data_IF_128771614644
#
_entry.id   IF_128771614644
#
_cell.length_a   1.000
_cell.length_b   1.000
_cell.length_c   1.000
_cell.angle_alpha   90.00
_cell.angle_beta   90.00
_cell.angle_gamma   90.00
#
_symmetry.space_group_name_H-M   'P 1'
#
loop_
_entity.id
_entity.type
_entity.pdbx_description
1 polymer ?
#
# COMPACT_ATOMS: atom_id res chain seq x y z
N UNK A 1 -17.99 5.26 65.76
CA UNK A 1 -18.31 4.59 64.49
C UNK A 1 -18.27 5.38 63.40
N UNK A 2 -17.59 6.39 62.87
CA UNK A 2 -18.01 7.30 61.65
C UNK A 2 -16.81 7.92 60.89
N UNK A 3 -15.33 7.68 61.23
CA UNK A 3 -14.48 7.81 60.19
C UNK A 3 -14.19 7.10 59.19
N UNK A 4 -14.85 5.46 58.96
CA UNK A 4 -14.34 5.01 58.19
C UNK A 4 -15.69 5.34 56.71
N UNK A 5 -16.54 5.99 57.03
CA UNK A 5 -17.14 6.19 55.71
C UNK A 5 -16.82 7.38 55.07
N UNK A 6 -16.10 8.38 55.90
CA UNK A 6 -15.88 9.70 54.83
C UNK A 6 -14.39 9.21 53.83
N UNK A 7 -13.84 8.26 54.39
CA UNK A 7 -12.37 7.88 53.45
C UNK A 7 -13.02 7.08 52.48
N UNK A 8 -13.95 5.83 52.69
CA UNK A 8 -14.66 5.49 51.22
C UNK A 8 -15.40 6.23 50.47
N UNK A 9 -15.93 7.39 50.81
CA UNK A 9 -16.65 8.22 50.18
C UNK A 9 -15.65 9.09 49.31
N UNK A 10 -14.69 9.57 49.39
CA UNK A 10 -13.60 10.54 49.19
C UNK A 10 -12.48 9.36 48.05
N UNK A 11 -12.66 7.68 48.59
CA UNK A 11 -11.84 6.97 47.17
C UNK A 11 -12.85 6.96 46.09
N UNK A 12 -14.17 6.94 46.43
CA UNK A 12 -15.39 6.88 45.44
C UNK A 12 -15.49 8.15 44.59
N UNK A 13 -14.86 9.18 44.94
CA UNK A 13 -15.12 10.74 44.20
C UNK A 13 -14.02 10.65 43.23
N UNK A 14 -12.61 10.25 44.30
CA UNK A 14 -11.73 10.17 43.30
C UNK A 14 -11.41 9.05 42.04
N UNK A 15 -12.09 7.94 42.51
CA UNK A 15 -12.24 6.69 41.18
C UNK A 15 -13.52 7.25 40.10
N UNK A 16 -14.16 8.28 40.11
CA UNK A 16 -15.60 8.13 39.49
C UNK A 16 -14.71 9.83 38.20
N UNK A 17 -13.87 11.09 39.37
CA UNK A 17 -13.35 12.02 38.69
C UNK A 17 -12.22 11.27 37.78
N UNK A 18 -11.43 10.08 38.25
CA UNK A 18 -10.59 9.47 37.34
C UNK A 18 -11.36 8.57 36.42
N UNK A 19 -12.28 8.39 36.12
CA UNK A 19 -13.19 7.79 34.91
C UNK A 19 -13.47 8.74 34.08
N UNK A 20 -14.00 10.16 34.43
CA UNK A 20 -14.01 11.04 33.44
C UNK A 20 -13.06 11.69 32.75
N UNK A 21 -11.39 11.21 32.91
CA UNK A 21 -10.18 11.76 32.56
C UNK A 21 -10.19 10.97 31.18
N UNK A 22 -10.75 9.74 31.36
CA UNK A 22 -10.74 8.73 29.93
C UNK A 22 -11.75 8.75 28.78
N UNK A 23 -12.12 9.68 29.48
CA UNK A 23 -13.67 9.86 28.23
C UNK A 23 -13.65 11.31 27.14
N UNK A 24 -11.90 12.04 27.52
CA UNK A 24 -11.79 13.20 26.45
C UNK A 24 -10.72 12.73 25.47
N UNK A 25 -10.49 11.68 24.98
CA UNK A 25 -9.63 11.37 23.52
C UNK A 25 -10.86 11.83 22.87
N UNK A 26 -10.75 12.64 22.36
CA UNK A 26 -11.46 13.82 21.15
C UNK A 26 -10.68 13.10 19.92
N UNK A 27 -11.63 12.37 19.18
CA UNK A 27 -10.69 12.15 17.86
C UNK A 27 -10.61 13.55 17.15
N UNK A 28 -9.28 14.08 17.41
CA UNK A 28 -8.94 15.28 16.55
C UNK A 28 -9.77 14.90 15.33
N UNK A 29 -10.17 15.35 14.17
CA UNK A 29 -10.84 15.63 12.74
C UNK A 29 -9.99 16.18 12.48
N UNK A 30 -8.46 16.06 11.77
CA UNK A 30 -8.50 16.98 10.93
C UNK A 30 -9.20 17.44 9.78
N UNK A 31 -9.13 18.59 9.65
CA UNK A 31 -9.92 18.79 8.24
C UNK A 31 -9.59 18.40 7.37
N UNK A 32 -10.26 17.94 6.44
CA UNK A 32 -9.93 17.40 5.00
C UNK A 32 -9.43 18.76 4.49
N UNK A 33 -8.67 18.91 3.65
CA UNK A 33 -8.07 20.40 3.03
C UNK A 33 -7.80 19.78 1.49
N UNK A 34 -8.54 20.94 0.55
CA UNK A 34 -8.58 20.92 -1.21
C UNK A 34 -7.00 20.12 -1.59
N UNK A 35 -6.32 20.72 -0.60
CA UNK A 35 -4.86 20.17 -0.93
C UNK A 35 -4.03 19.27 -0.18
N UNK A 36 -4.71 18.17 0.63
CA UNK A 36 -5.30 16.91 0.96
C UNK A 36 -5.91 16.18 0.14
N UNK A 37 -7.00 16.40 -0.49
CA UNK A 37 -7.86 15.61 -1.12
C UNK A 37 -6.88 15.50 -2.97
N UNK A 38 -6.15 16.76 -3.24
CA UNK A 38 -5.32 17.00 -4.48
C UNK A 38 -3.97 16.95 -4.62
N UNK A 39 -3.64 15.49 -2.75
CA UNK A 39 -2.29 15.26 -2.97
C UNK A 39 -2.11 14.26 -3.37
N UNK A 40 -0.77 13.40 -3.89
CA UNK A 40 -0.23 12.42 -4.50
C UNK A 40 0.74 11.26 -2.80
N UNK A 41 0.40 10.36 -3.08
CA UNK A 41 -0.74 9.59 -3.47
C UNK A 41 -1.97 9.65 -2.91
N UNK A 42 -2.92 9.31 -3.52
CA UNK A 42 -4.62 9.70 -3.53
C UNK A 42 -4.72 9.25 -1.59
N UNK A 43 -5.54 10.14 -1.22
CA UNK A 43 -5.81 9.80 0.52
C UNK A 43 -7.02 8.58 0.00
N UNK A 44 -7.65 8.13 -1.56
CA UNK A 44 -8.55 7.03 -1.00
C UNK A 44 -7.59 5.92 -1.40
N UNK A 45 -6.20 5.93 -1.23
CA UNK A 45 -5.46 4.87 -1.88
C UNK A 45 -5.49 4.76 -3.10
N UNK A 46 -4.68 3.63 -3.47
CA UNK A 46 -4.38 3.05 -4.64
C UNK A 46 -5.58 1.51 -4.86
N UNK A 47 -6.25 1.81 -5.94
CA UNK A 47 -7.12 0.50 -6.20
C UNK A 47 -6.50 -0.52 -7.14
N UNK A 48 -6.52 -1.72 -6.49
CA UNK A 48 -5.93 -2.67 -7.47
C UNK A 48 -6.97 -2.97 -8.66
N UNK A 49 -5.54 -3.78 -9.40
CA UNK A 49 -5.94 -3.71 -10.73
C UNK A 49 -5.55 -5.11 -11.44
N UNK A 50 -5.98 -5.48 -12.21
CA UNK A 50 -5.77 -7.08 -13.31
C UNK A 50 -6.09 -8.23 -12.33
N UNK A 51 -6.99 -7.93 -11.63
CA UNK A 51 -7.72 -9.30 -10.55
C UNK A 51 -8.35 -10.18 -11.62
N UNK A 52 -7.56 -11.38 -10.90
CA UNK A 52 -7.90 -12.66 -11.66
C UNK A 52 -8.21 -13.91 -10.49
N UNK A 53 -9.55 -14.06 -10.48
CA UNK A 53 -9.90 -15.46 -10.13
C UNK A 53 -9.07 -16.81 -10.33
N UNK A 54 -8.53 -17.59 -9.95
CA UNK A 54 -7.94 -19.13 -9.88
C UNK A 54 -9.52 -20.22 -10.31
N UNK A 55 -8.74 -20.95 -11.54
CA UNK A 55 -9.93 -21.78 -11.99
C UNK A 55 -10.25 -22.49 -10.68
N UNK A 56 -9.30 -22.84 -9.40
CA UNK A 56 -10.40 -23.50 -8.64
C UNK A 56 -11.11 -23.10 -7.85
N UNK A 57 -11.02 -21.40 -7.68
CA UNK A 57 -11.69 -20.64 -7.00
C UNK A 57 -10.92 -20.35 -5.50
N UNK A 58 -9.86 -20.42 -5.38
CA UNK A 58 -9.57 -20.41 -4.10
C UNK A 58 -8.69 -19.23 -3.72
N UNK A 59 -7.91 -18.68 -4.71
CA UNK A 59 -7.10 -17.60 -4.71
C UNK A 59 -7.53 -16.41 -5.76
N UNK A 60 -7.51 -15.17 -5.64
CA UNK A 60 -7.56 -14.06 -6.39
C UNK A 60 -6.33 -13.36 -6.68
N UNK A 61 -5.75 -13.37 -7.49
CA UNK A 61 -4.72 -12.69 -7.34
C UNK A 61 -4.63 -10.69 -8.22
N UNK A 62 -3.88 -9.89 -8.03
CA UNK A 62 -4.47 -8.78 -8.27
C UNK A 62 -3.18 -7.98 -8.51
N UNK A 63 -2.87 -6.54 -8.81
CA UNK A 63 -1.82 -5.35 -9.42
C UNK A 63 -2.33 -4.72 -8.29
N UNK A 64 -0.99 -4.49 -7.59
CA UNK A 64 -1.20 -3.25 -6.00
C UNK A 64 0.05 -2.63 -5.87
N UNK A 65 -0.14 -1.34 -5.13
CA UNK A 65 1.20 -0.96 -4.85
C UNK A 65 0.95 -0.11 -3.46
N UNK A 66 1.15 -0.74 -2.30
CA UNK A 66 1.28 -0.38 -0.50
C UNK A 66 1.62 1.28 -0.75
N UNK A 67 2.18 1.67 -1.72
CA UNK A 67 2.50 3.23 -1.34
C UNK A 67 1.81 4.35 -2.42
N UNK A 68 0.77 3.69 -3.28
CA UNK A 68 -0.52 4.35 -4.09
C UNK A 68 0.83 4.55 -5.32
N UNK A 69 1.40 4.04 -5.46
CA UNK A 69 2.36 4.47 -6.84
C UNK A 69 2.83 3.21 -7.74
N UNK A 70 3.26 3.49 -8.93
CA UNK A 70 3.94 2.57 -9.77
C UNK A 70 5.48 2.26 -9.04
N UNK A 71 6.19 1.45 -9.45
CA UNK A 71 5.28 0.22 -10.10
C UNK A 71 4.34 -0.88 -9.10
N UNK A 72 3.90 -1.50 -10.12
CA UNK A 72 3.13 -2.08 -9.42
C UNK A 72 3.22 -3.86 -8.95
N UNK A 73 3.27 -4.36 -7.85
CA UNK A 73 3.36 -5.64 -7.58
C UNK A 73 2.46 -6.86 -7.78
N UNK A 74 2.48 -8.07 -8.07
CA UNK A 74 1.47 -8.80 -7.75
C UNK A 74 1.41 -9.43 -6.01
N UNK A 75 -0.03 -9.29 -5.94
CA UNK A 75 -0.51 -9.75 -4.33
C UNK A 75 -0.65 -10.96 -5.16
N UNK A 76 -1.18 -12.00 -4.19
CA UNK A 76 -2.68 -13.11 -3.74
C UNK A 76 -3.64 -12.90 -2.70
N UNK A 77 -4.50 -13.46 -2.70
CA UNK A 77 -5.46 -13.28 -1.92
C UNK A 77 -6.22 -15.03 -1.38
N UNK A 78 -6.03 -15.21 -0.68
CA UNK A 78 -7.09 -16.46 -0.44
C UNK A 78 -8.42 -15.98 -0.71
N UNK A 79 -9.12 -17.00 -1.12
CA UNK A 79 -10.72 -16.22 -1.39
C UNK A 79 -11.70 -17.18 -0.19
N UNK A 80 -11.31 -18.70 0.17
CA UNK A 80 -11.45 -19.56 1.58
C UNK A 80 -10.31 -19.86 2.32
N UNK A 81 -10.70 -20.11 3.78
CA UNK A 81 -10.01 -20.73 4.59
C UNK A 81 -9.90 -19.64 6.14
N UNK A 82 -8.56 -19.91 6.65
CA UNK A 82 -9.28 -19.74 7.80
C UNK A 82 -8.68 -17.88 7.79
N UNK A 83 -8.07 -17.03 6.91
CA UNK A 83 -7.87 -16.10 7.04
C UNK A 83 -7.89 -15.26 5.36
N UNK A 84 -9.94 -15.55 4.74
CA UNK A 84 -9.71 -15.16 3.52
C UNK A 84 -9.58 -13.21 3.39
N UNK A 85 -9.28 -12.66 2.53
CA UNK A 85 -9.17 -11.27 2.28
C UNK A 85 -7.17 -11.08 2.78
N UNK A 86 -6.35 -11.61 3.59
CA UNK A 86 -4.96 -11.64 4.16
C UNK A 86 -4.28 -11.54 2.76
N UNK A 87 -3.48 -10.03 1.98
CA UNK A 87 -2.46 -9.96 1.01
C UNK A 87 -1.33 -10.50 1.15
N UNK A 88 -1.09 -11.47 0.57
CA UNK A 88 0.24 -11.83 0.13
C UNK A 88 1.08 -11.24 -1.04
N UNK A 89 2.30 -10.60 -0.61
CA UNK A 89 2.85 -10.20 -1.91
C UNK A 89 3.39 -11.37 -2.28
N UNK A 90 3.61 -11.88 -4.03
CA UNK A 90 4.33 -13.16 -4.24
C UNK A 90 5.17 -12.45 -5.08
N UNK A 91 4.99 -11.45 -5.97
CA UNK A 91 6.54 -10.89 -6.88
C UNK A 91 6.47 -9.40 -6.90
N UNK A 92 7.61 -8.95 -6.56
CA UNK A 92 7.99 -7.39 -6.63
C UNK A 92 8.56 -6.92 -8.21
N UNK A 93 7.77 -5.96 -8.41
CA UNK A 93 8.18 -5.28 -9.73
C UNK A 93 9.51 -5.00 -9.82
N UNK A 94 10.09 -4.53 -8.70
CA UNK A 94 11.37 -3.82 -8.43
C UNK A 94 11.92 -4.37 -7.20
N UNK A 95 13.31 -5.16 -7.41
CA UNK A 95 14.17 -5.59 -6.03
C UNK A 95 14.13 -4.61 -5.05
N UNK A 96 14.12 -3.41 -5.54
CA UNK A 96 14.77 -2.21 -4.50
C UNK A 96 14.14 -1.39 -4.77
N UNK A 97 13.27 -0.32 -4.07
CA UNK A 97 12.64 0.28 -4.82
C UNK A 97 13.72 1.86 -4.83
N UNK A 98 14.11 2.18 -5.94
CA UNK A 98 14.58 3.36 -6.48
C UNK A 98 13.86 4.04 -5.08
N UNK A 99 14.22 5.08 -3.94
CA UNK A 99 13.70 5.50 -3.28
C UNK A 99 13.29 7.08 -4.33
N UNK A 100 11.93 7.20 -4.29
CA UNK A 100 11.53 8.49 -5.06
C UNK A 100 12.18 9.89 -4.08
N UNK A 101 13.23 10.08 -5.34
CA UNK A 101 13.55 11.47 -4.62
C UNK A 101 12.78 12.23 -3.99
N UNK A 102 13.09 12.85 -3.03
CA UNK A 102 12.56 13.52 -2.01
C UNK A 102 11.86 14.47 -2.98
N UNK A 103 10.41 15.21 -2.90
CA UNK A 103 10.22 16.49 -3.52
C UNK A 103 10.63 17.08 -2.84
N UNK A 104 11.98 17.46 -3.09
CA UNK A 104 12.66 18.61 -2.82
C UNK A 104 11.71 20.05 -2.79
N UNK A 105 10.57 20.12 -2.26
CA UNK A 105 9.98 21.41 -2.14
C UNK A 105 11.06 22.57 -2.46
N UNK A 106 11.98 23.10 -3.58
CA UNK A 106 12.31 24.01 -3.28
C UNK A 106 12.11 25.02 -3.31
N UNK A 107 11.66 25.67 -1.81
CA UNK A 107 10.97 26.91 -1.98
C UNK A 107 11.14 28.07 -3.32
N UNK A 108 9.76 28.47 -3.75
CA UNK A 108 9.38 28.92 -5.18
C UNK A 108 10.61 30.00 -5.87
N UNK A 109 11.66 30.21 -5.29
CA UNK A 109 12.18 31.59 -5.71
C UNK A 109 14.25 30.91 -6.05
N UNK A 110 14.51 30.15 -6.14
CA UNK A 110 15.52 29.71 -6.55
C UNK A 110 15.90 28.91 -8.11
N UNK A 111 14.74 28.20 -8.51
CA UNK A 111 14.71 27.57 -9.83
C UNK A 111 14.68 28.48 -10.88
N UNK A 112 16.35 28.53 -11.64
CA UNK A 112 15.97 29.18 -12.99
C UNK A 112 14.97 29.06 -14.12
N UNK A 113 14.04 29.23 -15.06
CA UNK A 113 13.32 28.75 -15.91
C UNK A 113 13.79 27.30 -16.68
N UNK A 114 15.00 27.04 -16.75
CA UNK A 114 15.66 26.01 -17.56
C UNK A 114 15.65 25.06 -16.29
N UNK A 115 15.99 24.83 -15.29
CA UNK A 115 15.73 24.27 -14.09
C UNK A 115 14.36 23.52 -13.81
N UNK A 116 13.09 24.07 -13.66
CA UNK A 116 12.06 23.39 -13.58
C UNK A 116 12.17 22.76 -14.62
N UNK A 117 12.11 22.90 -16.10
CA UNK A 117 11.74 22.12 -17.12
C UNK A 117 12.53 21.23 -17.16
N UNK A 118 13.84 20.86 -16.88
CA UNK A 118 14.61 19.73 -16.85
C UNK A 118 14.50 18.80 -15.52
N UNK A 119 13.61 19.54 -14.46
CA UNK A 119 13.18 18.49 -13.27
C UNK A 119 11.71 17.96 -13.71
N UNK A 120 11.07 18.76 -14.56
CA UNK A 120 10.01 18.21 -15.06
C UNK A 120 9.89 17.26 -15.91
N UNK A 121 11.04 16.92 -17.11
CA UNK A 121 10.80 16.01 -17.45
C UNK A 121 11.92 14.85 -17.05
N UNK A 122 12.71 15.37 -15.73
CA UNK A 122 13.15 13.82 -15.00
C UNK A 122 11.93 13.05 -14.18
N UNK A 123 11.32 13.89 -14.21
CA UNK A 123 9.71 13.33 -12.97
C UNK A 123 9.56 12.64 -13.93
N UNK A 124 8.36 12.72 -15.50
CA UNK A 124 7.75 12.08 -16.49
C UNK A 124 9.07 10.62 -16.78
N UNK A 125 10.30 10.95 -17.02
CA UNK A 125 10.91 10.01 -17.11
C UNK A 125 11.19 8.70 -15.92
N UNK A 126 11.24 9.33 -14.98
CA UNK A 126 11.26 8.24 -13.67
C UNK A 126 9.77 7.90 -13.93
N UNK A 127 8.28 8.32 -13.32
CA UNK A 127 7.41 7.67 -13.45
C UNK A 127 6.92 6.91 -14.89
N UNK A 128 7.46 7.42 -16.02
CA UNK A 128 7.48 6.38 -17.27
C UNK A 128 8.55 5.06 -16.81
N UNK A 129 9.46 5.15 -16.70
CA UNK A 129 10.52 3.89 -16.26
C UNK A 129 9.65 3.09 -14.86
N UNK A 130 8.85 3.19 -14.31
CA UNK A 130 8.47 3.26 -12.90
C UNK A 130 7.24 1.56 -13.27
N UNK A 131 6.18 2.92 -14.62
CA UNK A 131 5.26 2.36 -15.44
C UNK A 131 5.72 0.98 -16.48
N UNK A 132 6.64 0.97 -16.77
CA UNK A 132 7.30 -0.13 -17.96
C UNK A 132 8.20 -1.28 -16.71
N UNK A 133 8.39 -1.05 -15.89
CA UNK A 133 8.77 -2.18 -14.74
C UNK A 133 7.70 -2.80 -14.06
N UNK A 134 6.60 -1.91 -13.92
CA UNK A 134 4.97 -2.57 -13.08
C UNK A 134 4.71 -3.87 -13.86
N UNK A 135 4.49 -5.15 -12.88
CA UNK A 135 3.67 -6.23 -13.61
C UNK A 135 2.39 -6.10 -14.09
N UNK A 136 2.58 -6.52 -14.99
CA UNK A 136 0.75 -6.53 -16.22
C UNK A 136 0.80 -8.23 -16.54
N UNK A 137 -0.82 -8.16 -17.06
CA UNK A 137 -0.82 -8.99 -17.69
C UNK A 137 -0.50 -10.37 -17.36
N UNK A 138 -1.63 -10.22 -16.17
CA UNK A 138 -1.80 -11.72 -15.29
C UNK A 138 -2.29 -12.40 -15.56
N UNK A 139 -2.25 -13.47 -15.69
CA UNK A 139 -2.68 -15.49 -16.42
C UNK A 139 -2.56 -16.36 -15.30
N UNK A 140 -3.74 -17.47 -15.18
CA UNK A 140 -3.43 -18.05 -14.27
C UNK A 140 -3.35 -19.64 -15.13
N UNK A 141 -2.72 -20.49 -14.82
CA UNK A 141 -2.52 -21.58 -15.08
C UNK A 141 -3.74 -22.33 -15.17
N UNK A 142 -4.63 -23.76 -16.38
CA UNK A 142 -5.38 -24.44 -15.87
C UNK A 142 -5.74 -25.20 -14.70
N UNK A 143 -4.39 -25.81 -14.35
CA UNK A 143 -3.99 -25.78 -12.96
C UNK A 143 -4.17 -25.55 -11.32
N UNK A 144 -4.36 -24.30 -11.53
CA UNK A 144 -4.25 -23.02 -10.64
C UNK A 144 -3.27 -23.39 -9.92
N UNK A 145 -2.04 -23.69 -10.62
CA UNK A 145 -0.26 -23.85 -9.61
C UNK A 145 0.35 -23.00 -9.85
N UNK A 146 0.48 -22.38 -11.11
CA UNK A 146 1.63 -21.06 -11.70
C UNK A 146 0.69 -19.99 -12.47
N UNK A 147 1.29 -18.58 -12.45
CA UNK A 147 0.91 -17.65 -12.61
C UNK A 147 1.91 -17.49 -13.71
N UNK A 148 1.30 -16.78 -14.91
CA UNK A 148 2.08 -15.87 -16.52
C UNK A 148 2.36 -14.67 -15.65
N UNK A 149 2.68 -13.78 -16.08
CA UNK A 149 2.82 -12.50 -15.95
C UNK A 149 4.07 -11.81 -16.82
N UNK A 150 3.76 -10.49 -17.31
CA UNK A 150 4.55 -9.78 -17.47
C UNK A 150 5.36 -9.19 -16.79
N UNK A 151 6.68 -8.58 -17.00
CA UNK A 151 7.43 -7.28 -16.12
C UNK A 151 8.25 -7.04 -16.92
N UNK A 152 9.07 -5.78 -17.17
CA UNK A 152 9.64 -5.41 -17.55
C UNK A 152 9.88 -5.46 -19.37
N UNK A 153 8.95 -6.07 -19.83
CA UNK A 153 8.88 -6.52 -21.47
C UNK A 153 9.03 -7.94 -21.50
N UNK A 154 9.49 -8.24 -20.70
CA UNK A 154 9.69 -10.13 -20.65
C UNK A 154 8.95 -10.75 -20.20
N UNK A 155 8.18 -11.64 -20.65
CA UNK A 155 7.39 -12.89 -19.72
C UNK A 155 8.06 -13.72 -18.50
N UNK A 156 7.41 -13.92 -17.51
CA UNK A 156 7.77 -14.48 -16.38
C UNK A 156 6.66 -15.74 -15.88
N UNK A 157 7.12 -16.92 -15.28
CA UNK A 157 6.60 -17.34 -14.26
C UNK A 157 6.58 -17.77 -13.23
N UNK A 158 5.53 -18.26 -12.31
CA UNK A 158 5.86 -18.26 -10.69
C UNK A 158 4.92 -19.37 -10.40
N UNK A 159 5.04 -20.57 -9.44
CA UNK A 159 4.46 -21.35 -8.91
C UNK A 159 3.77 -20.73 -7.61
N UNK A 160 2.68 -21.48 -7.09
CA UNK A 160 2.41 -21.03 -5.50
C UNK A 160 3.37 -21.37 -4.22
N UNK A 161 3.59 -22.48 -4.44
CA UNK A 161 4.57 -23.10 -3.34
C UNK A 161 5.80 -21.94 -2.61
N UNK A 162 5.52 -22.71 -1.40
CA UNK A 162 6.42 -21.50 -0.69
C UNK A 162 7.74 -21.52 -1.26
N UNK A 163 8.45 -20.31 -1.37
CA UNK A 163 9.98 -20.25 -1.66
C UNK A 163 9.81 -20.27 -3.17
N UNK A 164 8.99 -19.96 -4.10
CA UNK A 164 8.98 -19.90 -5.73
C UNK A 164 9.80 -18.97 -6.11
N UNK A 165 10.24 -18.91 -7.23
CA UNK A 165 11.22 -17.59 -7.32
C UNK A 165 10.79 -17.29 -9.07
N UNK A 166 10.32 -16.35 -9.64
CA UNK A 166 9.81 -15.66 -10.77
C UNK A 166 11.20 -16.69 -11.80
N UNK A 167 10.84 -17.13 -12.30
CA UNK A 167 11.54 -17.82 -13.42
C UNK A 167 11.22 -17.08 -15.05
N UNK A 168 11.94 -16.67 -15.53
CA UNK A 168 12.16 -16.02 -17.15
C UNK A 168 11.59 -16.40 -18.20
N UNK A 169 10.58 -16.71 -19.36
CA UNK A 169 10.35 -17.04 -19.94
C UNK A 169 11.13 -16.80 -21.77
N UNK A 170 11.25 -15.56 -21.50
CA UNK A 170 11.86 -14.60 -23.02
C UNK A 170 12.95 -14.91 -22.46
N UNK A 171 13.97 -15.31 -24.05
CA UNK A 171 15.31 -15.38 -24.24
C UNK A 171 16.21 -13.52 -24.47
#
# INVERSE_FOLDING_TARGET
MMKSKRAAVLTLIFFLLASSALAGAQTASSSLTVRDIMSEPSIAGMRPAGERLAPDGQHVVYLWSVTGKEPLDLYLVETRGEKPGTPLLLVRAVDAPKEAREDKTQTKDQATTGGRKEERVMQRDAAQQAREQSINAVEWSPDSKRLLFSKGGDLYTIGLEMGSVPQRLTR
#
